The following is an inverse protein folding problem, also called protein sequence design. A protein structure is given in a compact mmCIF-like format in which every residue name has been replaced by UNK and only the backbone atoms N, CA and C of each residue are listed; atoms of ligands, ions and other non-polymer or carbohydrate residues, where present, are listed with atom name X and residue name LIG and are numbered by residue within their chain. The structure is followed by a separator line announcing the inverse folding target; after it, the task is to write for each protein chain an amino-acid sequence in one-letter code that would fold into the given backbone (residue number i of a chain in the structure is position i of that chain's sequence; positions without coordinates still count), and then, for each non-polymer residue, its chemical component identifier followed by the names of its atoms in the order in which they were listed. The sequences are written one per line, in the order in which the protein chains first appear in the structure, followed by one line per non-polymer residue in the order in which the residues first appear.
data_IF_133655523160
#
_entry.id   IF_133655523160
#
_cell.length_a   1.000
_cell.length_b   1.000
_cell.length_c   1.000
_cell.angle_alpha   90.00
_cell.angle_beta   90.00
_cell.angle_gamma   90.00
#
_symmetry.space_group_name_H-M   'P 1'
#
loop_
_entity.id
_entity.type
_entity.pdbx_description
1 polymer ?
#
# COMPACT_ATOMS: atom_id res chain seq x y z
N UNK A 1 -38.18 -11.65 41.58
CA UNK A 1 -36.94 -12.74 41.19
C UNK A 1 -36.84 -12.77 39.68
N UNK A 2 -35.66 -11.87 39.41
CA UNK A 2 -35.55 -11.82 37.68
C UNK A 2 -35.03 -13.40 37.11
N UNK A 3 -35.44 -13.92 36.12
CA UNK A 3 -34.93 -14.93 35.05
C UNK A 3 -34.22 -14.81 34.04
N UNK A 4 -33.00 -15.09 34.11
CA UNK A 4 -32.05 -14.85 32.96
C UNK A 4 -31.36 -16.28 32.44
N UNK A 5 -31.59 -15.96 31.10
CA UNK A 5 -31.64 -16.89 30.16
C UNK A 5 -30.02 -17.27 29.99
N UNK A 6 -30.24 -18.71 29.85
CA UNK A 6 -28.97 -19.70 29.63
C UNK A 6 -28.84 -19.76 28.07
N UNK A 7 -27.14 -19.40 28.66
CA UNK A 7 -26.37 -19.61 26.78
C UNK A 7 -25.91 -20.85 26.69
N UNK A 8 -25.92 -21.39 25.10
CA UNK A 8 -25.15 -22.78 24.76
C UNK A 8 -23.91 -22.77 24.79
N UNK A 9 -23.54 -24.34 25.39
CA UNK A 9 -22.55 -24.75 25.43
C UNK A 9 -21.98 -24.45 24.44
N UNK A 10 -22.03 -24.17 23.20
CA UNK A 10 -20.89 -24.20 22.02
C UNK A 10 -20.80 -22.80 21.85
N UNK A 11 -21.12 -21.41 22.59
CA UNK A 11 -20.49 -20.06 23.11
C UNK A 11 -19.81 -20.44 24.09
N UNK A 12 -19.62 -21.79 24.88
CA UNK A 12 -18.44 -21.45 26.09
C UNK A 12 -17.14 -21.78 25.08
N UNK A 13 -15.99 -20.76 24.63
CA UNK A 13 -14.97 -20.95 24.23
C UNK A 13 -14.26 -21.98 25.14
N UNK A 14 -13.60 -23.16 24.84
CA UNK A 14 -13.00 -24.10 25.17
C UNK A 14 -11.12 -23.54 25.43
N UNK A 15 -10.54 -24.33 25.81
CA UNK A 15 -8.86 -23.59 26.49
C UNK A 15 -8.55 -23.95 25.09
N UNK A 16 -8.01 -22.28 24.88
CA UNK A 16 -7.18 -22.51 23.42
C UNK A 16 -5.48 -22.26 23.91
N UNK A 17 -5.00 -22.82 22.92
CA UNK A 17 -3.79 -22.38 23.33
C UNK A 17 -3.53 -20.90 24.01
N UNK A 18 -2.53 -21.63 25.31
CA UNK A 18 -2.33 -20.54 26.36
C UNK A 18 -2.04 -19.05 25.40
N UNK A 19 -1.15 -19.10 24.09
CA UNK A 19 -0.32 -17.68 23.44
C UNK A 19 -1.32 -17.96 22.06
N UNK A 20 -1.24 -16.28 21.50
CA UNK A 20 -0.93 -16.54 20.32
C UNK A 20 0.24 -16.25 19.31
N UNK A 21 0.57 -16.86 18.76
CA UNK A 21 1.96 -16.35 18.40
C UNK A 21 2.41 -14.87 17.41
N UNK A 22 3.02 -14.57 18.51
CA UNK A 22 3.39 -12.91 17.75
C UNK A 22 4.07 -12.78 16.02
N UNK A 23 4.32 -11.73 15.36
CA UNK A 23 5.26 -11.41 14.75
C UNK A 23 5.79 -10.06 14.99
N UNK A 24 7.09 -10.09 15.38
CA UNK A 24 8.04 -9.58 16.04
C UNK A 24 8.12 -7.62 15.69
N UNK A 25 7.55 -7.47 15.21
CA UNK A 25 7.22 -5.62 15.08
C UNK A 25 7.05 -4.99 13.76
N UNK A 26 6.31 -3.80 14.01
CA UNK A 26 5.54 -2.93 12.43
C UNK A 26 4.79 -3.38 11.26
N UNK A 27 4.58 -4.80 11.12
CA UNK A 27 3.26 -5.17 10.44
C UNK A 27 2.52 -6.56 10.65
N UNK A 28 1.65 -6.84 10.29
CA UNK A 28 1.19 -8.37 10.58
C UNK A 28 2.35 -9.29 9.56
N UNK A 29 2.49 -10.44 10.53
CA UNK A 29 3.95 -11.10 9.79
C UNK A 29 5.20 -10.90 9.85
N UNK A 30 5.95 -9.87 10.72
CA UNK A 30 6.70 -9.30 10.96
C UNK A 30 7.84 -10.53 11.92
N UNK A 31 8.75 -10.61 11.69
CA UNK A 31 9.66 -11.82 12.23
C UNK A 31 10.92 -11.18 12.38
N UNK A 32 11.64 -10.98 13.89
CA UNK A 32 13.20 -10.38 14.16
C UNK A 32 14.17 -11.05 13.35
N UNK A 33 14.47 -12.03 12.42
CA UNK A 33 15.19 -13.07 11.65
C UNK A 33 14.80 -12.01 10.63
N UNK A 34 14.09 -11.20 10.12
CA UNK A 34 14.15 -10.34 8.80
C UNK A 34 14.19 -9.22 9.06
N UNK A 35 14.98 -8.29 9.01
CA UNK A 35 14.92 -6.95 8.66
C UNK A 35 14.30 -5.96 7.58
N UNK A 36 13.52 -5.53 7.67
CA UNK A 36 13.35 -4.85 6.14
C UNK A 36 13.89 -3.14 5.92
N UNK A 37 14.29 -3.26 5.06
CA UNK A 37 15.31 -2.11 4.20
C UNK A 37 13.98 -0.97 4.27
N UNK A 38 14.40 -0.27 3.32
CA UNK A 38 13.40 0.88 3.13
C UNK A 38 13.05 0.63 1.67
N UNK A 39 11.64 0.44 1.28
CA UNK A 39 11.32 0.24 -0.22
C UNK A 39 10.56 1.23 -0.96
N UNK A 40 11.01 1.02 -1.94
CA UNK A 40 10.60 2.06 -3.10
C UNK A 40 9.84 1.77 -4.55
N UNK A 41 9.55 2.25 -4.85
CA UNK A 41 8.57 2.12 -6.23
C UNK A 41 9.25 2.92 -7.49
N UNK A 42 9.22 2.10 -8.38
CA UNK A 42 9.98 2.59 -9.93
C UNK A 42 8.64 2.77 -10.79
N UNK A 43 8.16 4.09 -10.95
CA UNK A 43 7.21 4.52 -12.28
C UNK A 43 7.71 5.04 -12.92
N UNK A 44 6.78 4.26 -14.51
CA UNK A 44 7.32 5.19 -15.75
C UNK A 44 6.11 6.54 -15.56
N UNK A 45 6.93 7.43 -16.37
CA UNK A 45 5.99 8.70 -16.46
C UNK A 45 5.74 9.07 -17.75
N UNK A 46 4.22 8.63 -18.04
CA UNK A 46 3.80 8.95 -19.48
C UNK A 46 3.31 9.95 -19.63
N UNK A 47 3.87 11.50 -18.87
CA UNK A 47 3.17 12.71 -19.69
C UNK A 47 3.85 12.86 -20.51
N UNK A 48 2.91 13.61 -21.84
CA UNK A 48 3.01 13.99 -22.92
C UNK A 48 3.40 15.40 -22.34
N UNK A 49 4.90 16.03 -22.11
CA UNK A 49 5.24 17.33 -22.42
C UNK A 49 5.21 17.73 -23.55
N UNK A 50 4.08 18.88 -23.75
CA UNK A 50 4.08 19.82 -24.75
C UNK A 50 4.64 20.83 -24.69
N UNK A 51 5.31 21.66 -25.15
CA UNK A 51 6.25 22.49 -24.39
C UNK A 51 5.06 23.89 -25.06
N UNK A 52 5.20 24.46 -24.53
CA UNK A 52 4.15 26.27 -25.21
C UNK A 52 5.28 26.97 -25.83
N UNK A 53 4.71 26.58 -27.04
CA UNK A 53 5.55 27.87 -27.99
C UNK A 53 5.19 29.02 -28.07
N UNK A 54 6.23 29.71 -28.46
CA UNK A 54 5.09 31.16 -28.18
C UNK A 54 4.33 31.98 -29.35
N UNK A 55 3.57 32.85 -29.73
CA UNK A 55 2.35 33.46 -30.25
C UNK A 55 2.56 33.03 -31.39
N UNK A 56 3.06 31.94 -32.19
CA UNK A 56 3.12 31.47 -33.30
C UNK A 56 3.84 30.13 -33.95
N UNK A 57 3.70 29.80 -35.08
CA UNK A 57 3.95 27.97 -35.47
C UNK A 57 4.85 28.18 -34.93
N UNK A 58 5.48 26.86 -34.21
CA UNK A 58 7.32 26.69 -34.23
C UNK A 58 7.05 24.98 -34.10
N UNK A 59 7.66 24.45 -35.20
CA UNK A 59 7.72 22.90 -35.21
C UNK A 59 8.84 22.48 -35.05
N UNK A 60 8.90 21.78 -34.12
CA UNK A 60 10.35 21.40 -33.77
C UNK A 60 10.19 19.44 -33.66
N UNK A 61 11.02 19.63 -35.33
CA UNK A 61 11.46 17.93 -35.72
C UNK A 61 12.70 17.40 -35.20
N UNK A 62 13.13 17.11 -34.06
CA UNK A 62 14.51 16.91 -33.48
C UNK A 62 14.28 15.42 -32.98
N UNK A 63 12.97 15.62 -32.37
CA UNK A 63 12.23 13.68 -32.15
C UNK A 63 11.60 13.57 -32.94
N UNK A 64 10.53 13.64 -34.05
CA UNK A 64 9.93 13.27 -34.71
C UNK A 64 10.56 11.82 -35.73
N UNK A 65 9.58 10.70 -35.54
CA UNK A 65 9.91 10.02 -36.35
C UNK A 65 8.86 9.48 -37.13
N UNK A 66 9.01 8.39 -38.10
CA UNK A 66 8.04 7.98 -39.10
C UNK A 66 6.95 7.17 -38.29
N UNK A 67 6.96 7.06 -36.64
CA UNK A 67 5.55 6.70 -36.22
C UNK A 67 5.46 7.58 -34.85
N UNK A 68 5.69 8.42 -35.12
CA UNK A 68 5.95 9.95 -34.34
C UNK A 68 6.62 10.65 -33.55
N UNK A 69 6.39 10.89 -32.17
CA UNK A 69 7.50 12.08 -31.39
C UNK A 69 8.32 10.85 -30.29
N UNK A 70 9.09 10.25 -30.88
CA UNK A 70 10.01 9.75 -30.04
C UNK A 70 10.27 10.34 -28.38
N UNK A 71 9.64 9.83 -27.21
CA UNK A 71 9.32 9.75 -26.21
C UNK A 71 9.72 8.54 -24.95
N UNK A 72 11.04 8.58 -24.85
CA UNK A 72 11.36 7.19 -24.10
C UNK A 72 10.89 7.34 -22.82
N UNK A 73 10.32 6.62 -21.76
CA UNK A 73 9.85 6.44 -20.49
C UNK A 73 10.75 7.08 -19.65
N UNK A 74 10.60 8.09 -19.05
CA UNK A 74 11.41 8.47 -17.86
C UNK A 74 10.47 7.74 -16.52
N UNK A 75 11.69 7.49 -15.61
CA UNK A 75 11.13 7.14 -14.92
C UNK A 75 11.53 7.65 -13.32
N UNK A 76 10.13 7.70 -12.43
CA UNK A 76 10.50 7.83 -11.44
C UNK A 76 10.97 6.86 -10.12
N UNK A 77 11.84 7.47 -9.03
CA UNK A 77 11.93 6.21 -7.77
C UNK A 77 11.18 7.18 -6.60
N UNK A 78 10.45 6.94 -5.75
CA UNK A 78 9.51 6.91 -4.75
C UNK A 78 9.86 6.64 -3.62
N UNK A 79 9.50 6.80 -2.32
CA UNK A 79 9.44 6.06 -1.16
C UNK A 79 8.59 5.46 -1.18
N UNK A 80 8.37 4.38 -0.49
CA UNK A 80 6.80 4.16 0.12
C UNK A 80 6.48 4.52 1.34
N UNK A 81 5.48 4.65 1.79
CA UNK A 81 4.39 4.94 2.95
C UNK A 81 5.08 3.80 3.95
N UNK A 82 5.52 3.57 5.12
CA UNK A 82 5.17 2.71 5.59
C UNK A 82 4.13 1.75 6.32
N UNK A 83 3.39 0.69 6.18
CA UNK A 83 2.35 0.44 6.26
C UNK A 83 2.13 0.75 7.32
N UNK A 84 0.76 1.27 7.64
CA UNK A 84 0.36 1.73 8.79
C UNK A 84 -0.87 0.33 8.65
N UNK A 85 -1.18 -0.21 9.86
CA UNK A 85 -1.85 -1.55 9.88
C UNK A 85 -3.38 -0.78 10.13
N UNK A 86 -4.38 -1.50 9.44
CA UNK A 86 -5.95 -1.00 10.00
C UNK A 86 -6.16 -1.31 11.10
N UNK A 87 -5.98 0.04 12.12
CA UNK A 87 -6.36 0.15 13.97
C UNK A 87 -7.93 -0.08 13.16
N UNK A 88 -8.44 -1.47 13.14
CA UNK A 88 -10.15 -1.89 13.07
C UNK A 88 -9.77 -2.02 14.68
N UNK A 89 -10.72 -0.41 15.20
CA UNK A 89 -10.47 -0.48 16.65
C UNK A 89 -11.85 -1.06 16.96
N UNK A 90 -11.99 -2.39 17.48
CA UNK A 90 -13.01 -3.34 18.02
C UNK A 90 -13.24 -3.00 19.62
N UNK A 91 -13.59 -1.67 19.45
CA UNK A 91 -13.84 -1.09 20.96
C UNK A 91 -16.03 -1.87 20.81
N UNK A 92 -15.96 -3.25 21.41
CA UNK A 92 -16.80 -3.51 21.81
C UNK A 92 -17.01 -4.32 22.89
N UNK A 93 -16.43 -4.28 23.93
CA UNK A 93 -16.33 -5.16 24.98
C UNK A 93 -17.99 -4.28 26.01
N UNK A 94 -19.02 -5.41 25.45
CA UNK A 94 -19.79 -5.96 26.75
C UNK A 94 -20.68 -6.91 26.21
#
# INVERSE_FOLDING_TARGET
MENKPKLLSCMIKGPAPIYKLQTLVGYEGHCLSRPRGPSYTIRPQTKIHIPSFGPGPQYNVSKLTNYGTDSPPAYTIASRKPFKGSQNNSSRMI
#
